data_IF_766726730465
#
_entry.id   IF_766726730465
#
_cell.length_a   1.000
_cell.length_b   1.000
_cell.length_c   1.000
_cell.angle_alpha   90.00
_cell.angle_beta   90.00
_cell.angle_gamma   90.00
#
_symmetry.space_group_name_H-M   'P 1'
#
loop_
_entity.id
_entity.type
_entity.pdbx_description
1 polymer ?
#
# COMPACT_ATOMS: atom_id res chain seq x y z
N UNK A 1 24.49 -15.65 -7.12
CA UNK A 1 23.84 -14.56 -7.49
C UNK A 1 23.07 -13.85 -6.68
N UNK A 2 22.45 -12.72 -6.41
CA UNK A 2 22.18 -12.02 -6.03
C UNK A 2 20.43 -12.14 -6.50
N UNK A 3 19.42 -12.54 -5.33
CA UNK A 3 18.29 -12.22 -6.00
C UNK A 3 17.25 -11.98 -5.28
N UNK A 4 16.87 -10.76 -6.32
CA UNK A 4 16.10 -9.24 -5.38
C UNK A 4 14.88 -9.90 -5.58
N UNK A 5 13.50 -10.14 -4.23
CA UNK A 5 12.66 -9.98 -4.56
C UNK A 5 11.44 -9.12 -4.08
N UNK A 6 11.18 -8.44 -4.97
CA UNK A 6 10.22 -7.09 -4.79
C UNK A 6 8.84 -7.86 -4.82
N UNK A 7 7.90 -7.33 -3.25
CA UNK A 7 6.47 -7.42 -3.61
C UNK A 7 5.88 -6.06 -3.19
N UNK A 8 4.74 -5.88 -4.44
CA UNK A 8 4.21 -4.83 -4.88
C UNK A 8 3.01 -4.83 -4.21
N UNK A 9 2.26 -4.12 -2.92
CA UNK A 9 1.13 -4.19 -2.39
C UNK A 9 0.09 -3.27 -2.80
N UNK A 10 -1.01 -3.02 -2.61
CA UNK A 10 -2.28 -2.57 -3.32
C UNK A 10 -2.10 -1.16 -2.91
N UNK A 11 -1.52 -0.73 -1.61
CA UNK A 11 -1.17 0.19 -0.98
C UNK A 11 -0.15 1.05 -1.28
N UNK A 12 0.79 0.40 -2.36
CA UNK A 12 1.44 0.96 -3.33
C UNK A 12 2.92 0.68 -2.56
N UNK A 13 3.24 0.46 -1.56
CA UNK A 13 4.45 0.10 -0.85
C UNK A 13 4.39 -1.07 -1.26
N UNK A 14 6.16 -1.13 -1.14
CA UNK A 14 7.07 -2.25 -1.90
C UNK A 14 7.92 -2.48 -0.98
N UNK A 15 7.94 -4.09 -0.63
CA UNK A 15 9.21 -4.50 0.50
C UNK A 15 10.13 -5.12 -0.48
N UNK A 16 10.95 -5.36 -0.11
CA UNK A 16 12.40 -6.17 -0.89
C UNK A 16 13.21 -7.28 0.13
N UNK A 17 12.99 -8.28 -0.71
CA UNK A 17 13.97 -9.59 0.20
C UNK A 17 15.32 -9.61 -0.59
N UNK A 18 16.18 -9.30 -0.25
CA UNK A 18 17.81 -9.93 -0.93
C UNK A 18 18.24 -11.03 -0.70
N UNK A 19 18.31 -12.46 -1.36
CA UNK A 19 18.81 -13.91 -0.99
C UNK A 19 19.84 -14.09 -1.82
N UNK A 20 21.10 -14.57 -1.34
CA UNK A 20 22.30 -15.17 -2.20
C UNK A 20 22.17 -16.45 -1.92
N UNK A 21 21.89 -16.60 -3.51
CA UNK A 21 21.66 -18.28 -4.22
C UNK A 21 23.09 -18.34 -4.80
N UNK A 22 23.57 -20.08 -4.69
CA UNK A 22 24.52 -20.69 -5.29
C UNK A 22 23.45 -21.01 -6.95
N UNK A 23 23.60 -20.40 -7.90
CA UNK A 23 22.82 -20.64 -9.37
C UNK A 23 23.62 -21.91 -9.88
N UNK A 24 22.95 -23.16 -9.44
CA UNK A 24 23.18 -24.46 -10.61
C UNK A 24 22.87 -24.08 -11.91
N UNK A 25 21.98 -23.48 -11.82
CA UNK A 25 20.83 -23.65 -13.43
C UNK A 25 20.11 -22.48 -13.21
N UNK A 26 19.60 -21.59 -14.54
CA UNK A 26 18.46 -20.65 -14.94
C UNK A 26 17.09 -21.31 -14.61
N UNK A 27 17.11 -22.95 -15.42
CA UNK A 27 15.90 -23.38 -14.79
C UNK A 27 15.50 -23.77 -13.59
N UNK A 28 16.37 -23.91 -12.44
CA UNK A 28 15.96 -24.41 -11.32
C UNK A 28 15.17 -22.90 -10.87
N UNK A 29 15.63 -21.47 -11.05
CA UNK A 29 15.52 -20.37 -10.48
C UNK A 29 14.11 -20.02 -10.82
N UNK A 30 14.20 -20.49 -12.33
CA UNK A 30 12.68 -20.13 -13.12
C UNK A 30 11.28 -21.08 -12.17
N UNK A 31 11.68 -22.19 -11.91
CA UNK A 31 10.81 -22.72 -11.33
C UNK A 31 10.38 -22.76 -10.05
N UNK A 32 11.42 -22.34 -8.69
CA UNK A 32 11.55 -21.65 -7.81
C UNK A 32 10.43 -20.33 -8.09
N UNK A 33 10.89 -19.50 -8.92
CA UNK A 33 10.16 -18.43 -8.79
C UNK A 33 8.85 -18.35 -9.46
N UNK A 34 8.70 -19.40 -10.08
CA UNK A 34 7.12 -19.51 -10.96
C UNK A 34 6.18 -18.68 -10.14
N UNK A 35 5.59 -17.78 -11.40
CA UNK A 35 4.40 -17.17 -10.77
C UNK A 35 5.08 -15.78 -10.51
N UNK A 36 6.70 -14.95 -10.30
CA UNK A 36 7.37 -13.94 -9.85
C UNK A 36 7.37 -13.54 -11.80
N UNK A 37 6.97 -12.39 -12.03
CA UNK A 37 7.50 -11.51 -12.91
C UNK A 37 9.27 -11.01 -12.97
N UNK A 38 9.88 -11.61 -13.98
CA UNK A 38 11.30 -10.81 -14.21
C UNK A 38 11.39 -9.21 -14.61
N UNK A 39 12.20 -8.98 -13.77
CA UNK A 39 11.97 -7.09 -14.03
C UNK A 39 13.53 -7.00 -14.48
N UNK A 40 14.30 -7.59 -14.27
CA UNK A 40 15.94 -7.24 -14.56
C UNK A 40 16.63 -8.59 -14.03
N UNK A 41 17.84 -8.86 -14.91
CA UNK A 41 18.96 -10.01 -15.17
C UNK A 41 19.98 -9.54 -15.44
N UNK A 42 20.59 -9.68 -14.62
CA UNK A 42 22.20 -8.97 -14.76
C UNK A 42 22.93 -10.24 -14.49
N UNK A 43 24.36 -9.84 -14.69
CA UNK A 43 25.44 -10.97 -14.80
C UNK A 43 25.80 -11.19 -12.98
N UNK A 44 25.18 -10.34 -12.09
CA UNK A 44 25.30 -10.64 -10.87
C UNK A 44 23.56 -10.65 -10.03
N UNK A 45 22.79 -10.60 -10.39
CA UNK A 45 21.42 -10.14 -9.73
C UNK A 45 20.37 -10.56 -10.68
N UNK A 46 19.10 -10.95 -10.01
CA UNK A 46 18.20 -11.19 -10.85
C UNK A 46 16.88 -10.58 -9.95
N UNK A 47 16.13 -9.48 -10.67
CA UNK A 47 15.23 -9.07 -10.02
C UNK A 47 14.01 -9.71 -10.51
N UNK A 48 12.87 -9.78 -9.21
CA UNK A 48 11.83 -10.73 -9.43
C UNK A 48 10.82 -9.85 -8.55
N UNK A 49 9.56 -9.21 -9.48
CA UNK A 49 8.74 -8.98 -8.65
C UNK A 49 6.99 -9.46 -9.08
N UNK A 50 6.25 -9.24 -7.59
CA UNK A 50 5.22 -10.14 -7.43
C UNK A 50 4.21 -9.25 -6.90
N UNK A 51 3.14 -8.74 -7.61
CA UNK A 51 2.09 -8.34 -7.24
C UNK A 51 1.28 -9.37 -5.86
N UNK A 52 1.09 -8.45 -4.83
CA UNK A 52 0.35 -8.85 -3.92
C UNK A 52 -1.07 -8.59 -3.30
N UNK A 53 -2.29 -9.18 -3.59
CA UNK A 53 -3.69 -8.54 -3.61
C UNK A 53 -3.41 -8.45 -2.06
N UNK A 54 -2.84 -7.88 -1.74
CA UNK A 54 -3.50 -7.35 0.36
C UNK A 54 -2.59 -5.95 0.19
N UNK A 55 -3.05 -5.12 1.52
CA UNK A 55 -2.43 -4.27 1.89
C UNK A 55 -0.97 -4.67 2.90
N UNK A 56 0.14 -3.76 3.08
CA UNK A 56 1.84 -4.02 3.33
C UNK A 56 1.14 -4.88 4.80
N UNK A 57 2.39 -5.44 5.50
CA UNK A 57 2.04 -5.11 6.84
C UNK A 57 2.42 -3.66 7.58
N UNK A 58 3.00 -2.90 7.19
CA UNK A 58 3.22 -1.36 7.30
C UNK A 58 1.40 -0.82 7.91
N UNK A 59 1.07 -1.10 6.77
CA UNK A 59 -0.70 -0.32 6.56
C UNK A 59 -1.24 -1.16 7.74
N UNK A 60 -1.14 -2.98 7.66
CA UNK A 60 -2.02 -3.37 8.88
C UNK A 60 -1.40 -3.13 10.23
N UNK A 61 0.11 -2.98 10.18
CA UNK A 61 0.10 -2.36 11.77
C UNK A 61 -0.24 -1.04 12.38
N UNK A 62 0.03 0.12 11.41
CA UNK A 62 -0.07 1.41 11.90
C UNK A 62 -1.11 2.31 10.88
N UNK A 63 -1.46 1.77 10.07
CA UNK A 63 -2.51 2.76 9.65
C UNK A 63 -3.64 2.66 9.73
N UNK A 64 -4.02 4.44 9.62
CA UNK A 64 -5.64 4.55 9.53
C UNK A 64 -5.79 5.58 8.64
N UNK A 65 -7.08 5.59 7.61
CA UNK A 65 -7.78 6.50 7.26
C UNK A 65 -7.70 7.92 8.16
N UNK A 66 -7.47 8.72 7.46
CA UNK A 66 -7.91 10.00 7.52
C UNK A 66 -7.83 11.46 7.07
N UNK A 67 -8.02 12.14 7.34
CA UNK A 67 -8.23 13.78 6.15
C UNK A 67 -7.29 14.63 6.76
N UNK A 68 -6.31 15.43 5.58
CA UNK A 68 -5.91 16.18 5.99
C UNK A 68 -6.44 17.46 6.07
N UNK A 69 -5.65 18.76 6.58
CA UNK A 69 -6.40 20.15 6.56
C UNK A 69 -6.99 20.58 5.17
N UNK A 70 -6.48 20.37 3.79
CA UNK A 70 -6.44 20.47 2.65
C UNK A 70 -8.04 19.62 2.13
N UNK A 71 -8.57 18.60 2.81
CA UNK A 71 -10.02 17.56 2.71
C UNK A 71 -9.27 16.49 1.81
N UNK A 72 -8.25 16.47 1.92
CA UNK A 72 -7.70 14.97 1.08
C UNK A 72 -7.94 13.91 2.16
N UNK A 73 -8.46 12.95 1.19
CA UNK A 73 -8.66 11.61 2.15
C UNK A 73 -6.98 10.86 1.81
N UNK A 74 -6.44 10.61 2.69
CA UNK A 74 -5.00 10.15 3.18
C UNK A 74 -5.31 9.06 3.96
N UNK A 75 -3.68 8.05 3.79
CA UNK A 75 -3.42 6.77 5.44
C UNK A 75 -2.66 7.90 5.95
N UNK A 76 -2.57 7.35 7.17
CA UNK A 76 -1.80 8.03 8.24
C UNK A 76 -0.52 6.52 8.84
N UNK A 77 0.57 7.02 8.89
CA UNK A 77 1.05 6.10 10.02
C UNK A 77 0.74 6.37 11.60
N UNK A 78 -0.05 5.95 12.13
CA UNK A 78 -0.53 5.83 13.00
C UNK A 78 -2.34 6.59 12.91
N UNK A 79 -2.51 7.52 14.20
CA UNK A 79 -3.75 8.44 14.17
C UNK A 79 -3.53 9.45 13.37
N UNK A 80 -4.65 10.35 12.29
CA UNK A 80 -4.19 11.33 11.76
C UNK A 80 -3.94 12.64 12.70
N UNK A 81 -3.49 13.42 12.36
CA UNK A 81 -2.66 14.76 12.97
C UNK A 81 -2.00 15.42 12.77
N UNK A 82 -1.63 16.70 12.35
CA UNK A 82 -1.09 18.05 11.89
C UNK A 82 0.59 17.25 11.60
N UNK A 83 1.18 16.77 12.56
CA UNK A 83 2.69 16.23 12.08
C UNK A 83 2.52 14.57 11.52
N UNK A 84 1.70 13.69 11.41
CA UNK A 84 1.17 12.46 11.25
C UNK A 84 1.66 12.34 9.73
N UNK A 85 2.84 10.87 9.63
CA UNK A 85 3.41 10.92 8.36
C UNK A 85 2.29 10.30 7.20
N UNK A 86 1.59 10.34 6.67
CA UNK A 86 1.10 10.49 5.55
C UNK A 86 2.03 8.86 4.20
N UNK A 87 1.17 7.80 4.73
CA UNK A 87 1.64 6.64 3.65
C UNK A 87 0.78 6.60 2.69
N UNK A 88 0.02 7.55 2.25
CA UNK A 88 -1.01 7.19 1.12
C UNK A 88 -1.79 8.14 0.97
N UNK A 89 -1.78 9.15 -0.36
CA UNK A 89 -2.61 10.21 -0.32
C UNK A 89 -3.50 9.43 -1.32
N UNK A 90 -4.94 9.76 -1.90
CA UNK A 90 -6.04 9.43 -2.80
C UNK A 90 -6.77 10.45 -3.34
N UNK A 91 -7.60 11.04 -3.01
CA UNK A 91 -8.14 12.14 -3.42
C UNK A 91 -9.27 13.13 -2.84
N UNK A 92 -9.21 14.35 -3.02
CA UNK A 92 -10.12 15.70 -2.53
C UNK A 92 -11.89 14.72 -2.39
N UNK A 93 -11.95 15.40 -0.84
CA UNK A 93 -13.22 15.09 -0.73
C UNK A 93 -14.09 16.11 -0.41
N UNK A 94 -15.50 16.11 -0.70
CA UNK A 94 -16.26 17.67 -0.19
C UNK A 94 -16.73 17.33 0.93
N UNK A 95 -15.90 17.48 2.33
CA UNK A 95 -16.23 17.43 3.54
C UNK A 95 -17.77 18.04 3.73
N UNK A 96 -17.95 18.84 3.61
CA UNK A 96 -19.26 19.75 3.36
C UNK A 96 -20.45 19.07 2.89
N UNK A 97 -20.38 17.75 2.47
CA UNK A 97 -21.57 17.00 2.03
C UNK A 97 -21.38 15.90 3.12
N UNK A 98 -20.33 15.79 4.18
CA UNK A 98 -20.13 14.57 5.04
C UNK A 98 -20.77 14.65 6.05
N UNK A 99 -21.71 13.96 6.79
CA UNK A 99 -22.61 13.71 7.91
C UNK A 99 -21.50 14.21 8.95
N UNK A 100 -21.99 15.05 10.16
CA UNK A 100 -20.61 15.16 11.20
C UNK A 100 -19.90 14.23 11.99
N UNK A 101 -20.54 13.00 11.93
CA UNK A 101 -20.24 11.54 12.22
C UNK A 101 -19.16 10.93 11.63
N UNK A 102 -19.29 11.19 10.52
CA UNK A 102 -18.60 10.51 9.12
C UNK A 102 -17.22 11.61 9.25
N UNK A 103 -17.31 13.19 9.25
CA UNK A 103 -16.33 13.86 9.81
C UNK A 103 -15.44 13.59 10.72
N UNK A 104 -16.11 13.34 12.14
CA UNK A 104 -15.14 12.69 13.06
C UNK A 104 -14.37 11.59 13.20
N UNK A 105 -15.03 10.44 12.29
CA UNK A 105 -14.59 9.13 12.15
C UNK A 105 -13.40 9.38 11.12
N UNK A 106 -13.29 10.34 10.29
CA UNK A 106 -11.81 10.40 9.54
C UNK A 106 -10.87 11.69 10.30
N UNK A 107 -11.44 12.23 11.21
CA UNK A 107 -10.72 13.05 12.01
C UNK A 107 -9.76 12.17 13.75
N UNK A 108 -10.78 11.31 13.69
CA UNK A 108 -10.06 10.36 15.04
C UNK A 108 -9.33 9.18 14.45
N UNK A 109 -9.40 9.13 12.86
CA UNK A 109 -8.87 7.98 12.40
C UNK A 109 -9.61 7.11 12.28
N UNK A 110 -9.78 6.13 11.29
CA UNK A 110 -10.36 4.67 10.69
C UNK A 110 -9.13 4.06 10.45
N UNK A 111 -8.91 2.88 11.49
CA UNK A 111 -7.71 1.56 11.69
C UNK A 111 -7.86 0.73 10.60
N UNK A 112 -6.97 0.49 9.81
CA UNK A 112 -7.07 -0.56 8.26
C UNK A 112 -6.63 -1.38 8.87
N UNK A 113 -7.21 -2.57 9.34
CA UNK A 113 -6.77 -3.80 10.02
C UNK A 113 -6.88 -4.72 8.61
N UNK A 114 -7.60 -4.70 7.32
CA UNK A 114 -7.69 -5.71 5.79
C UNK A 114 -7.77 -4.74 5.08
N UNK A 115 -7.68 -5.50 3.71
CA UNK A 115 -7.34 -5.23 2.59
C UNK A 115 -9.44 -4.72 2.27
N UNK A 116 -10.08 -5.90 3.16
CA UNK A 116 -11.73 -5.40 2.67
C UNK A 116 -12.03 -4.13 3.37
N UNK A 117 -11.38 -3.76 4.43
CA UNK A 117 -11.59 -2.62 4.92
C UNK A 117 -10.52 -1.67 4.45
N UNK A 118 -9.69 -1.75 4.09
CA UNK A 118 -9.40 -0.69 3.11
C UNK A 118 -9.66 -0.25 1.70
N UNK A 119 -10.26 -1.35 1.22
CA UNK A 119 -11.27 -1.41 -0.02
C UNK A 119 -12.79 -0.62 0.36
N UNK A 120 -13.42 -0.77 1.06
CA UNK A 120 -14.70 -0.13 1.37
C UNK A 120 -14.44 1.21 2.04
N UNK A 121 -13.35 1.46 2.60
CA UNK A 121 -13.36 2.90 3.17
C UNK A 121 -12.89 3.95 1.63
N UNK A 122 -11.98 3.85 0.98
CA UNK A 122 -11.49 4.24 -0.41
C UNK A 122 -13.48 4.67 -1.07
N UNK A 123 -13.64 3.06 -1.08
CA UNK A 123 -15.59 2.88 -2.16
C UNK A 123 -16.33 4.41 -1.49
N UNK A 124 -16.52 4.48 0.04
CA UNK A 124 -17.58 4.13 0.30
C UNK A 124 -17.26 6.35 0.47
N UNK A 125 -15.89 6.15 0.52
CA UNK A 125 -15.52 8.12 0.39
C UNK A 125 -15.53 8.37 -0.84
N UNK A 126 -15.15 7.58 -1.81
CA UNK A 126 -15.23 8.38 -3.43
C UNK A 126 -16.44 8.54 -3.83
N UNK A 127 -17.54 8.52 -3.27
CA UNK A 127 -18.86 9.17 -3.43
C UNK A 127 -18.96 10.83 -3.05
N UNK A 128 -18.16 10.79 -2.32
CA UNK A 128 -18.20 12.28 -1.38
C UNK A 128 -16.59 13.37 -2.56
N UNK A 129 -15.88 12.31 -3.71
CA UNK A 129 -14.91 12.95 -4.12
C UNK A 129 -15.03 14.18 -4.56
N UNK A 130 -14.31 15.29 -5.01
CA UNK A 130 -14.39 16.26 -5.55
C UNK A 130 -14.01 16.08 -6.74
N UNK A 131 -14.81 15.71 -8.00
CA UNK A 131 -14.50 15.93 -9.17
C UNK A 131 -13.80 17.41 -9.60
N UNK A 132 -12.06 17.24 -9.60
CA UNK A 132 -11.79 18.37 -11.08
C UNK A 132 -12.06 17.92 -12.21
#
# INVERSE_FOLDING_TARGET
>A
MTIVLERQYLDGEMSEEKVTETVDSMTEIWKKYRGWQLVTLDDQTIVFRKTINDISPLLKTNGYFGITDDGTLSIFNGKPGRSSEIIQSFFQIDVQKLESRQQEKLKKGIRVLSKERYEQVIEMYRHFAVVQ
#
